data_IF_849245645016
#
_entry.id   IF_849245645016
#
_cell.length_a   1.000
_cell.length_b   1.000
_cell.length_c   1.000
_cell.angle_alpha   90.00
_cell.angle_beta   90.00
_cell.angle_gamma   90.00
#
_symmetry.space_group_name_H-M   'P 1'
#
loop_
_entity.id
_entity.type
_entity.pdbx_description
1 polymer ?
#
# COMPACT_ATOMS: atom_id res chain seq x y z
N UNK A 1 -0.97 7.24 -28.32
CA UNK A 1 -0.82 6.34 -28.07
C UNK A 1 -1.72 5.35 -27.93
N UNK A 2 -1.80 3.52 -28.60
CA UNK A 2 -2.15 3.02 -29.37
C UNK A 2 -3.24 2.34 -27.81
N UNK A 3 -3.99 3.00 -27.05
CA UNK A 3 -4.30 1.59 -25.68
C UNK A 3 -5.78 1.36 -26.12
N UNK A 4 -5.38 0.29 -25.48
CA UNK A 4 -6.91 -0.68 -25.92
C UNK A 4 -7.95 -0.52 -24.85
N UNK A 5 -8.82 -0.94 -25.37
CA UNK A 5 -10.48 -0.47 -24.85
C UNK A 5 -11.11 -1.89 -24.25
N UNK A 6 -12.32 -1.86 -23.34
CA UNK A 6 -12.80 -3.25 -23.19
C UNK A 6 -14.02 -3.18 -24.20
N UNK A 7 -14.63 -4.05 -24.42
CA UNK A 7 -15.60 -4.40 -25.31
C UNK A 7 -17.19 -4.20 -24.65
N UNK A 8 -17.80 -3.16 -25.12
CA UNK A 8 -19.00 -2.91 -24.98
C UNK A 8 -19.85 -1.81 -24.88
N UNK A 9 -20.59 -1.60 -24.14
CA UNK A 9 -21.59 -0.17 -24.92
C UNK A 9 -20.73 1.09 -23.86
N UNK A 10 -19.76 0.90 -22.65
CA UNK A 10 -19.18 1.55 -21.80
C UNK A 10 -17.78 1.62 -22.14
N UNK A 11 -16.96 1.82 -23.26
CA UNK A 11 -15.68 1.10 -23.58
C UNK A 11 -14.76 2.01 -22.15
N UNK A 12 -14.14 1.32 -21.71
CA UNK A 12 -12.71 2.10 -20.68
C UNK A 12 -11.65 1.83 -21.06
N UNK A 13 -10.17 2.18 -20.88
CA UNK A 13 -9.21 1.96 -20.78
C UNK A 13 -8.83 0.78 -20.14
N UNK A 14 -8.36 -0.42 -21.26
CA UNK A 14 -7.62 -1.25 -20.39
C UNK A 14 -6.45 -1.35 -19.45
N UNK A 15 -6.67 -0.84 -18.16
CA UNK A 15 -5.45 -0.25 -17.35
C UNK A 15 -6.06 -1.39 -15.75
N UNK A 16 -4.77 -1.97 -15.18
CA UNK A 16 -5.05 -2.53 -13.92
C UNK A 16 -3.66 -2.29 -12.88
N UNK A 17 -3.96 -1.99 -11.63
CA UNK A 17 -3.18 -1.69 -10.87
C UNK A 17 -2.90 -2.75 -10.15
N UNK A 18 -1.51 -2.99 -9.42
CA UNK A 18 -1.33 -4.01 -8.76
C UNK A 18 -2.34 -3.93 -7.18
N UNK A 19 -2.35 -2.51 -6.49
CA UNK A 19 -3.31 -2.75 -5.28
C UNK A 19 -4.09 -1.33 -5.71
N UNK A 20 -5.11 -0.97 -5.81
CA UNK A 20 -5.90 0.12 -5.39
C UNK A 20 -5.41 1.19 -4.25
N UNK A 21 -4.82 2.62 -4.46
CA UNK A 21 -4.38 3.30 -3.45
C UNK A 21 -5.54 4.03 -2.60
N UNK A 22 -5.46 4.45 -1.25
CA UNK A 22 -6.78 4.78 -0.44
C UNK A 22 -6.41 6.67 -1.25
N UNK A 23 -7.51 7.30 -1.30
CA UNK A 23 -7.62 8.54 -1.35
C UNK A 23 -7.26 9.57 -0.22
N UNK A 24 -5.99 9.85 -0.55
CA UNK A 24 -4.51 10.97 0.15
C UNK A 24 -3.80 9.88 0.79
N UNK A 25 -3.52 9.18 0.36
CA UNK A 25 -2.13 8.27 0.91
C UNK A 25 -1.39 8.31 -0.91
N UNK A 26 0.17 8.86 -0.63
CA UNK A 26 0.92 8.72 -1.45
C UNK A 26 1.57 7.46 -1.87
N UNK A 27 2.21 7.30 -2.80
CA UNK A 27 2.68 6.08 -3.61
C UNK A 27 3.87 6.18 -3.86
N UNK A 28 4.75 5.39 -3.94
CA UNK A 28 6.56 5.65 -4.03
C UNK A 28 6.88 4.25 -5.41
N UNK A 29 6.26 3.63 -5.37
CA UNK A 29 7.44 2.72 -5.93
C UNK A 29 5.34 1.47 -6.27
N UNK A 30 4.87 2.15 -7.21
CA UNK A 30 3.42 1.96 -7.52
C UNK A 30 3.68 0.97 -8.61
N UNK A 31 2.84 -0.37 -9.32
CA UNK A 31 2.37 -0.60 -10.83
C UNK A 31 0.97 -0.94 -11.24
N UNK A 32 1.36 -0.74 -12.42
CA UNK A 32 0.11 -0.70 -13.49
C UNK A 32 0.46 -1.50 -14.47
N UNK A 33 -0.46 -2.05 -15.62
CA UNK A 33 -0.74 -2.74 -16.36
C UNK A 33 -1.42 -2.15 -17.60
N UNK A 34 -1.01 -1.87 -18.23
CA UNK A 34 -1.98 -1.60 -19.68
C UNK A 34 -1.67 -2.07 -21.19
N UNK A 35 -2.74 -1.97 -21.60
CA UNK A 35 -3.13 -3.10 -23.32
C UNK A 35 -3.02 -2.28 -24.05
N UNK A 36 -1.92 -2.56 -25.24
CA UNK A 36 -1.95 -1.65 -26.75
C UNK A 36 -2.09 -2.61 -27.49
N UNK A 37 -3.11 -1.73 -29.15
CA UNK A 37 -3.24 -2.46 -29.60
C UNK A 37 -2.45 -2.74 -30.74
N UNK A 38 -1.34 -2.63 -30.92
CA UNK A 38 -0.42 -2.39 -31.56
C UNK A 38 1.24 -2.19 -30.66
N UNK A 39 2.19 -3.26 -31.25
CA UNK A 39 3.73 -3.22 -30.80
C UNK A 39 4.18 -1.78 -30.51
N UNK A 40 4.52 -1.01 -29.33
CA UNK A 40 5.18 0.01 -29.43
C UNK A 40 6.43 -0.45 -28.49
N UNK A 41 7.98 0.11 -29.01
CA UNK A 41 9.24 0.31 -28.63
C UNK A 41 8.60 0.99 -27.21
N UNK A 42 9.68 0.15 -26.21
CA UNK A 42 9.15 0.97 -24.67
C UNK A 42 10.40 2.02 -24.16
N UNK A 43 10.86 2.29 -24.88
CA UNK A 43 11.60 3.65 -24.82
C UNK A 43 10.90 4.49 -25.54
N UNK A 44 10.21 4.39 -26.49
CA UNK A 44 9.20 5.60 -27.14
C UNK A 44 8.39 5.70 -26.18
N UNK A 45 7.31 4.79 -26.23
CA UNK A 45 6.17 4.68 -24.94
C UNK A 45 6.60 5.11 -23.67
N UNK A 46 7.91 5.33 -22.82
CA UNK A 46 8.69 5.63 -21.60
C UNK A 46 8.83 7.70 -22.14
N UNK A 47 9.45 7.62 -22.79
CA UNK A 47 9.37 9.08 -23.09
C UNK A 47 7.93 9.84 -23.78
N UNK A 48 7.16 9.29 -24.05
CA UNK A 48 5.73 9.37 -24.39
C UNK A 48 4.99 9.79 -23.34
N UNK A 49 5.17 8.61 -22.36
CA UNK A 49 4.14 8.70 -20.87
C UNK A 49 5.03 9.62 -20.09
N UNK A 50 6.33 10.29 -20.10
CA UNK A 50 6.97 10.93 -19.54
C UNK A 50 6.41 11.68 -19.33
N UNK A 51 6.61 12.54 -20.94
CA UNK A 51 6.12 14.06 -20.97
C UNK A 51 4.55 14.19 -21.08
N UNK A 52 3.78 13.31 -20.83
CA UNK A 52 2.20 13.61 -20.72
C UNK A 52 1.88 13.41 -19.00
N UNK A 53 2.53 12.85 -18.01
CA UNK A 53 2.13 12.57 -16.57
C UNK A 53 1.91 13.93 -16.15
N UNK A 54 0.77 14.15 -15.54
CA UNK A 54 0.58 15.45 -14.60
C UNK A 54 2.05 15.59 -12.92
N UNK A 55 1.89 17.14 -13.18
CA UNK A 55 2.65 17.10 -11.64
C UNK A 55 2.34 16.47 -10.85
N UNK A 56 3.59 15.73 -9.81
CA UNK A 56 3.04 14.98 -8.28
C UNK A 56 2.82 13.08 -9.32
N UNK A 57 3.33 12.77 -10.09
CA UNK A 57 3.09 11.52 -11.05
C UNK A 57 4.93 11.04 -11.64
N UNK A 58 5.59 10.53 -11.25
CA UNK A 58 6.78 10.17 -11.75
C UNK A 58 6.58 8.58 -12.44
N UNK A 59 7.10 8.24 -13.68
CA UNK A 59 6.96 6.83 -14.48
C UNK A 59 8.64 6.72 -14.05
N UNK A 60 9.00 5.54 -13.08
CA UNK A 60 10.14 4.88 -12.88
C UNK A 60 10.50 3.83 -13.58
N UNK A 61 9.42 2.99 -14.53
CA UNK A 61 10.02 2.17 -15.34
C UNK A 61 8.99 1.98 -15.80
N UNK A 62 9.05 1.18 -17.19
CA UNK A 62 7.96 0.30 -18.02
C UNK A 62 9.00 -0.30 -18.74
N UNK A 63 8.52 -1.82 -19.01
CA UNK A 63 8.78 -3.24 -19.34
C UNK A 63 7.42 -3.78 -20.28
N UNK A 64 7.47 -4.63 -21.89
CA UNK A 64 6.46 -5.24 -22.04
C UNK A 64 6.51 -6.68 -20.97
N UNK A 65 5.46 -6.81 -21.36
CA UNK A 65 4.98 -8.22 -20.21
C UNK A 65 4.21 -9.51 -21.49
N UNK A 66 4.61 -10.61 -21.05
CA UNK A 66 3.72 -11.60 -22.13
C UNK A 66 2.60 -11.95 -22.09
N UNK A 67 1.61 -11.93 -23.05
CA UNK A 67 0.00 -11.97 -22.88
C UNK A 67 -0.30 -12.55 -21.66
N UNK A 68 0.11 -13.78 -21.32
CA UNK A 68 -0.23 -14.89 -20.40
C UNK A 68 0.43 -15.00 -19.24
N UNK A 69 0.87 -13.46 -18.80
CA UNK A 69 1.04 -13.24 -17.18
C UNK A 69 0.54 -13.02 -16.56
N UNK A 70 0.33 -13.47 -15.41
CA UNK A 70 -0.23 -13.34 -14.16
C UNK A 70 -1.37 -12.04 -14.04
N UNK A 71 -2.13 -12.05 -13.86
CA UNK A 71 -2.84 -11.04 -13.41
C UNK A 71 -2.08 -9.76 -12.08
N UNK A 72 -1.89 -8.70 -12.86
CA UNK A 72 -0.84 -8.05 -11.63
C UNK A 72 -1.14 -8.04 -10.13
N UNK A 73 -2.73 -8.12 -10.13
CA UNK A 73 -3.33 -7.93 -8.55
C UNK A 73 -3.27 -8.99 -8.55
N UNK A 74 -2.98 -10.15 -9.14
CA UNK A 74 -2.79 -11.70 -8.36
C UNK A 74 -1.54 -12.27 -7.57
N UNK A 75 -0.70 -11.04 -8.19
CA UNK A 75 0.89 -11.40 -7.91
C UNK A 75 1.20 -10.52 -6.51
N UNK A 76 0.17 -9.83 -6.05
CA UNK A 76 0.39 -8.98 -5.04
C UNK A 76 0.24 -9.90 -3.62
N UNK A 77 0.80 -9.89 -3.08
CA UNK A 77 1.30 -10.52 -1.22
C UNK A 77 1.24 -8.94 -0.45
N UNK A 78 2.09 -8.21 -0.61
CA UNK A 78 3.01 -7.55 0.44
C UNK A 78 2.75 -5.95 0.26
N UNK A 79 2.85 -5.06 0.85
CA UNK A 79 2.96 -3.65 1.15
C UNK A 79 3.80 -3.02 2.20
N UNK A 80 4.61 -2.28 1.94
CA UNK A 80 5.10 -1.40 2.78
C UNK A 80 4.22 -0.15 2.81
N UNK A 81 4.68 0.27 4.33
CA UNK A 81 4.01 2.15 4.59
C UNK A 81 4.58 2.68 5.25
N UNK A 82 4.39 3.96 5.45
CA UNK A 82 5.13 4.77 6.39
C UNK A 82 4.11 5.64 6.53
N UNK A 83 4.06 6.43 8.03
CA UNK A 83 2.88 7.04 8.91
C UNK A 83 3.56 7.73 9.34
N UNK A 84 3.62 9.21 9.23
CA UNK A 84 3.80 10.17 10.02
C UNK A 84 3.36 10.98 10.14
N UNK A 85 2.71 11.31 11.80
CA UNK A 85 2.10 12.30 12.50
C UNK A 85 2.81 13.04 13.53
N UNK A 86 2.51 14.40 13.95
CA UNK A 86 2.94 14.91 15.03
C UNK A 86 2.16 14.46 16.31
N UNK A 87 3.51 14.72 17.08
CA UNK A 87 3.07 14.50 18.91
C UNK A 87 2.77 16.01 19.63
N UNK A 88 1.65 15.86 20.61
CA UNK A 88 1.84 16.94 21.51
C UNK A 88 2.55 17.17 22.82
N UNK A 89 3.64 16.44 22.84
CA UNK A 89 5.24 15.93 23.26
C UNK A 89 5.86 14.95 22.82
N UNK A 90 7.00 15.57 22.91
CA UNK A 90 7.69 14.42 22.42
C UNK A 90 7.79 12.85 23.47
N UNK A 91 7.98 11.96 22.78
CA UNK A 91 8.11 9.99 23.52
C UNK A 91 9.54 10.02 23.56
N UNK A 92 9.54 9.00 24.06
CA UNK A 92 11.47 8.31 24.27
C UNK A 92 11.30 7.62 23.02
N UNK A 93 12.61 7.29 22.39
CA UNK A 93 12.55 5.90 21.25
C UNK A 93 12.25 4.65 22.23
N UNK A 94 12.31 4.65 23.54
CA UNK A 94 12.39 3.26 24.18
C UNK A 94 10.73 3.33 24.59
N UNK A 95 10.07 4.61 24.40
CA UNK A 95 8.56 4.11 24.85
C UNK A 95 7.97 3.62 24.12
N UNK A 96 8.33 4.33 22.58
CA UNK A 96 7.48 4.12 21.41
C UNK A 96 8.09 2.18 20.92
N UNK A 97 9.28 1.75 21.03
CA UNK A 97 9.73 0.45 20.79
C UNK A 97 9.14 -0.59 21.39
N UNK A 98 8.73 -0.07 23.17
CA UNK A 98 7.47 -1.02 24.12
C UNK A 98 6.66 -1.08 23.97
N UNK A 99 6.22 0.08 23.49
CA UNK A 99 4.59 0.31 22.93
C UNK A 99 4.80 -0.70 21.62
N UNK A 100 5.09 -0.42 20.42
CA UNK A 100 5.24 -1.01 19.59
C UNK A 100 5.25 -3.00 19.71
N UNK A 101 6.01 -2.91 20.45
CA UNK A 101 6.70 -4.20 21.26
C UNK A 101 5.15 -4.94 21.43
N UNK A 102 4.68 -4.35 22.22
CA UNK A 102 3.48 -4.46 23.67
C UNK A 102 2.39 -4.66 22.21
N UNK A 103 1.86 -3.98 21.31
CA UNK A 103 0.79 -4.38 20.39
C UNK A 103 1.20 -5.33 19.47
N UNK A 104 2.19 -5.63 19.13
CA UNK A 104 3.01 -6.84 18.07
C UNK A 104 2.68 -8.09 18.61
N UNK A 105 3.06 -8.04 20.13
CA UNK A 105 3.19 -9.23 20.97
C UNK A 105 1.43 -9.82 21.40
N UNK A 106 0.31 -9.33 20.98
CA UNK A 106 -1.56 -9.33 21.20
C UNK A 106 -1.55 -10.47 19.50
N UNK A 107 -2.10 -11.79 20.52
CA UNK A 107 -2.45 -12.54 20.02
C UNK A 107 -3.17 -12.74 18.44
N UNK A 108 -4.39 -11.32 18.96
CA UNK A 108 -5.78 -10.68 18.22
C UNK A 108 -5.75 -9.60 17.53
N UNK A 109 -5.74 -8.68 17.09
CA UNK A 109 -6.34 -7.15 16.72
C UNK A 109 -7.45 -6.88 16.15
N UNK A 110 -8.46 -6.97 16.64
CA UNK A 110 -9.74 -6.86 15.90
C UNK A 110 -10.26 -5.68 15.56
N UNK A 111 -10.88 -5.38 14.57
CA UNK A 111 -11.11 -4.07 13.62
C UNK A 111 -12.32 -4.47 13.00
N UNK A 112 -13.96 -3.35 12.89
CA UNK A 112 -14.95 -3.43 12.51
C UNK A 112 -14.85 -3.22 11.00
N UNK A 113 -15.43 -4.12 10.07
CA UNK A 113 -15.89 -4.22 8.51
C UNK A 113 -17.10 -3.37 8.37
N UNK A 114 -17.51 -2.95 7.31
CA UNK A 114 -18.83 -3.13 7.25
C UNK A 114 -19.30 -4.20 6.11
N UNK A 115 -19.86 -4.93 5.92
CA UNK A 115 -20.49 -5.83 5.09
C UNK A 115 -21.20 -5.02 3.89
N UNK A 116 -21.53 -6.08 2.77
CA UNK A 116 -22.13 -5.29 1.61
C UNK A 116 -23.56 -5.04 2.00
N UNK A 117 -24.22 -5.57 2.78
CA UNK A 117 -25.43 -5.93 3.53
C UNK A 117 -25.59 -4.46 4.27
N UNK A 118 -24.42 -3.65 4.80
CA UNK A 118 -24.75 -2.60 6.09
C UNK A 118 -23.89 -3.11 7.32
N UNK A 119 -24.25 -4.31 7.80
CA UNK A 119 -23.86 -4.88 8.42
C UNK A 119 -22.15 -5.09 9.17
N UNK A 120 -22.06 -5.12 10.53
CA UNK A 120 -20.79 -4.95 10.80
C UNK A 120 -20.23 -6.43 11.18
N UNK A 121 -18.91 -6.57 10.94
CA UNK A 121 -18.25 -7.77 11.06
C UNK A 121 -17.26 -7.07 12.06
N UNK A 122 -16.49 -8.17 12.87
CA UNK A 122 -14.88 -8.16 13.47
C UNK A 122 -14.27 -9.00 12.54
N UNK A 123 -12.83 -8.24 12.01
CA UNK A 123 -12.43 -8.93 11.57
C UNK A 123 -10.57 -9.17 12.08
N UNK A 124 -9.54 -9.80 12.59
CA UNK A 124 -8.72 -10.24 13.00
C UNK A 124 -7.74 -9.95 11.94
N UNK A 125 -7.17 -8.73 12.52
CA UNK A 125 -6.07 -8.38 11.62
C UNK A 125 -4.57 -8.53 11.58
N UNK A 126 -4.12 -9.04 12.81
CA UNK A 126 -3.11 -9.16 13.79
C UNK A 126 -2.41 -10.42 12.29
N UNK A 127 -2.80 -11.34 11.95
CA UNK A 127 -1.95 -12.44 10.87
C UNK A 127 -1.70 -11.76 9.90
N UNK A 128 -2.29 -10.85 9.44
CA UNK A 128 -1.91 -9.59 8.21
C UNK A 128 -0.41 -8.53 8.44
N UNK A 129 -0.19 -8.54 9.94
CA UNK A 129 1.05 -7.45 10.25
C UNK A 129 2.04 -8.02 10.51
N UNK A 130 2.98 -8.33 9.34
CA UNK A 130 4.11 -9.08 9.21
C UNK A 130 5.44 -8.33 9.94
N UNK A 131 5.43 -6.75 10.28
CA UNK A 131 6.27 -5.72 10.51
C UNK A 131 5.77 -4.51 11.04
N UNK A 132 6.53 -4.08 12.09
CA UNK A 132 6.08 -2.59 12.79
C UNK A 132 7.00 -2.37 13.44
N UNK A 133 7.45 -0.85 12.83
CA UNK A 133 8.61 -0.45 13.53
C UNK A 133 8.57 0.97 13.49
N UNK A 134 8.93 1.92 14.60
CA UNK A 134 8.68 3.32 15.08
C UNK A 134 10.25 3.90 14.81
N UNK A 135 10.47 5.18 14.34
CA UNK A 135 11.08 6.41 15.32
C UNK A 135 10.42 7.37 15.82
N UNK A 136 11.05 8.07 16.65
CA UNK A 136 10.45 8.98 17.34
C UNK A 136 11.86 10.18 17.36
N UNK A 137 11.35 11.18 16.68
CA UNK A 137 12.21 12.28 16.67
C UNK A 137 11.90 13.79 16.83
N UNK A 138 12.10 14.38 17.94
CA UNK A 138 11.47 15.55 18.46
C UNK A 138 9.98 15.49 18.69
N UNK A 139 8.92 16.10 18.00
CA UNK A 139 7.91 15.80 18.17
C UNK A 139 7.07 15.27 16.91
N UNK A 140 7.67 14.34 16.13
CA UNK A 140 7.31 13.44 14.95
C UNK A 140 7.84 12.18 15.16
N UNK A 141 6.31 11.41 15.09
CA UNK A 141 6.84 9.84 15.22
C UNK A 141 6.45 9.22 13.87
N UNK A 142 7.24 8.87 13.49
CA UNK A 142 7.16 7.79 11.99
C UNK A 142 6.83 6.44 12.18
N UNK A 143 6.26 6.02 11.89
CA UNK A 143 5.99 4.38 11.69
C UNK A 143 5.94 3.65 10.53
N UNK A 144 6.38 2.68 10.75
CA UNK A 144 6.91 1.65 9.13
C UNK A 144 6.25 0.62 9.61
N UNK A 145 5.19 0.02 8.59
CA UNK A 145 4.65 -0.97 8.37
C UNK A 145 4.77 -1.92 7.34
N UNK A 146 5.01 -3.54 7.28
CA UNK A 146 4.87 -4.40 6.44
C UNK A 146 3.56 -5.07 6.74
N UNK A 147 2.59 -5.24 5.70
CA UNK A 147 1.07 -5.56 5.94
C UNK A 147 0.53 -6.67 4.52
N UNK A 148 0.19 -7.61 4.74
CA UNK A 148 -0.59 -8.30 3.80
C UNK A 148 -1.53 -7.46 2.92
N UNK A 149 -1.41 -7.42 1.77
CA UNK A 149 -2.23 -6.90 0.68
C UNK A 149 -2.39 -7.96 -0.78
N UNK A 150 -3.40 -7.66 -1.62
CA UNK A 150 -3.66 -8.67 -2.49
C UNK A 150 -5.02 -9.09 -2.62
N UNK A 151 -5.53 -10.04 -2.96
CA UNK A 151 -6.63 -11.10 -3.41
C UNK A 151 -7.28 -11.39 -2.41
N UNK A 152 -6.65 -11.51 -1.09
CA UNK A 152 -7.11 -11.96 0.17
C UNK A 152 -6.53 -11.53 1.69
N UNK A 153 -7.54 -11.32 2.57
CA UNK A 153 -6.28 -11.16 4.02
C UNK A 153 -5.91 -9.81 3.90
N UNK A 154 -6.56 -8.51 3.09
CA UNK A 154 -5.64 -7.42 3.49
C UNK A 154 -5.76 -6.75 4.63
N UNK A 155 -4.86 -6.06 4.86
CA UNK A 155 -4.79 -4.91 6.09
C UNK A 155 -4.74 -3.82 5.71
N UNK A 156 -5.38 -2.81 6.25
CA UNK A 156 -5.56 -1.43 5.99
C UNK A 156 -4.38 -0.62 6.89
N UNK A 157 -3.44 0.25 6.65
CA UNK A 157 -2.90 0.82 7.08
C UNK A 157 -3.71 1.47 8.18
N UNK A 158 -4.34 2.44 7.96
CA UNK A 158 -5.42 2.92 8.62
C UNK A 158 -6.22 2.02 9.90
N UNK A 159 -6.44 1.28 9.73
CA UNK A 159 -7.20 0.33 10.67
C UNK A 159 -6.14 0.13 11.72
N UNK A 160 -4.43 -0.51 11.29
CA UNK A 160 -3.38 -0.61 12.27
C UNK A 160 -3.62 0.37 13.39
N UNK A 161 -2.73 1.66 12.47
CA UNK A 161 -2.90 2.85 13.05
C UNK A 161 -4.04 3.16 14.20
N UNK A 162 -5.07 3.27 14.00
CA UNK A 162 -6.35 3.40 14.94
C UNK A 162 -6.38 2.30 15.83
N UNK A 163 -6.05 1.02 15.48
CA UNK A 163 -6.16 0.16 17.06
C UNK A 163 -4.75 0.40 17.56
N UNK A 164 -3.61 0.87 17.04
CA UNK A 164 -2.34 0.86 18.02
C UNK A 164 -2.54 2.07 18.52
N UNK A 165 -2.60 3.74 18.08
CA UNK A 165 -3.14 4.66 19.03
C UNK A 165 -4.12 4.37 19.77
N UNK A 166 -5.40 3.40 19.71
CA UNK A 166 -6.21 3.17 20.62
C UNK A 166 -5.54 2.31 21.85
N UNK A 167 -4.66 1.76 21.47
CA UNK A 167 -4.06 0.54 22.65
C UNK A 167 -2.66 1.60 23.26
N UNK A 168 -1.91 2.42 22.67
CA UNK A 168 -0.92 3.16 23.14
C UNK A 168 -0.87 4.11 24.01
N UNK A 169 -2.53 4.95 23.48
CA UNK A 169 -2.30 6.51 24.59
C UNK A 169 -1.53 7.44 24.11
N UNK A 170 -0.43 7.23 23.17
CA UNK A 170 0.79 7.94 22.30
C UNK A 170 -0.52 9.12 22.44
N UNK A 171 0.92 10.21 23.15
CA UNK A 171 0.36 11.75 22.46
C UNK A 171 -0.09 12.38 21.23
N UNK A 172 -0.60 11.55 20.19
CA UNK A 172 -0.70 11.77 19.11
C UNK A 172 -2.15 13.33 18.73
N UNK A 173 -1.15 13.85 17.75
CA UNK A 173 -1.73 15.19 17.27
C UNK A 173 -2.40 15.13 15.84
N UNK A 174 -3.57 15.32 15.36
CA UNK A 174 -3.77 15.58 14.04
C UNK A 174 -4.10 13.97 13.12
N UNK A 175 -3.48 14.26 12.10
CA UNK A 175 -3.84 13.36 11.15
C UNK A 175 -2.58 12.58 10.67
N UNK A 176 -2.40 10.89 10.43
CA UNK A 176 -1.38 10.27 9.78
C UNK A 176 -0.87 11.24 8.63
N UNK A 177 -0.27 11.43 7.78
CA UNK A 177 0.33 11.84 6.82
C UNK A 177 0.72 10.29 6.20
N UNK A 178 0.35 9.94 5.37
CA UNK A 178 0.39 8.02 4.49
C UNK A 178 1.35 7.80 3.68
N UNK A 179 1.95 6.98 2.97
CA UNK A 179 2.55 6.46 2.15
C UNK A 179 2.95 5.40 1.92
N UNK A 180 2.49 4.48 0.85
CA UNK A 180 2.75 3.51 0.23
C UNK A 180 4.48 3.16 -0.26
N UNK A 181 5.39 2.76 0.42
CA UNK A 181 6.82 2.44 0.35
C UNK A 181 7.00 2.05 -1.10
N UNK A 182 5.77 0.09 -0.91
CA UNK A 182 6.09 -0.53 -2.00
C UNK A 182 5.47 -1.76 -1.97
N UNK A 183 5.08 -2.24 -2.95
CA UNK A 183 4.84 -3.53 -3.27
C UNK A 183 4.92 -4.73 -3.96
N UNK A 184 4.95 -5.47 -3.24
CA UNK A 184 5.77 -7.06 -3.31
C UNK A 184 4.70 -8.51 -3.83
N UNK A 185 5.65 -8.93 -4.22
CA UNK A 185 5.10 -10.32 -4.22
C UNK A 185 5.79 -11.31 -3.30
N UNK A 186 5.15 -12.18 -2.73
CA UNK A 186 5.98 -12.90 -0.87
C UNK A 186 6.01 -14.36 -1.76
N UNK A 187 7.23 -15.00 -1.26
CA UNK A 187 7.48 -16.28 -1.30
C UNK A 187 8.23 -16.71 -0.01
N UNK A 188 6.93 -16.83 0.48
CA UNK A 188 7.73 -17.24 2.43
C UNK A 188 7.48 -15.88 3.29
N UNK A 189 8.68 -15.89 3.69
CA UNK A 189 9.19 -14.41 4.26
C UNK A 189 9.75 -13.66 3.60
N UNK A 190 10.15 -13.55 2.14
CA UNK A 190 11.26 -13.10 1.49
C UNK A 190 10.10 -12.10 0.66
N UNK A 191 10.43 -10.74 0.55
CA UNK A 191 9.98 -9.60 -0.41
C UNK A 191 10.34 -9.60 -1.60
N UNK A 192 9.67 -9.99 -2.94
CA UNK A 192 10.39 -9.41 -4.33
C UNK A 192 9.54 -8.35 -5.04
N UNK A 193 10.37 -7.58 -4.78
CA UNK A 193 9.60 -6.33 -6.35
C UNK A 193 8.71 -7.68 -7.24
N UNK A 194 7.61 -6.93 -8.02
CA UNK A 194 6.84 -6.81 -9.18
C UNK A 194 7.69 -7.05 -10.37
N UNK A 195 9.04 -6.28 -10.27
CA UNK A 195 9.72 -6.11 -11.30
C UNK A 195 10.82 -7.29 -11.69
N UNK A 196 10.97 -8.10 -11.04
CA UNK A 196 11.67 -9.56 -11.71
C UNK A 196 11.05 -10.38 -11.47
#
# INVERSE_FOLDING_TARGET
MPLAFTQGFNPHPKISFAAPLGVGIAGEAEYADFELTLDVPVDELFRALSGALPEGLQLTGIRSIHDHSPALMASVDRATYRAEVKLSRPIGQEELDDVIASFMARPEIYVERKNKTGGKRKHDIRPGINVMSGKSENDIMVIEADLKTGSSGNVRLEEVLEAFIKSSHLPVCGRFVLTRTGIFAAKGQEKKTLWE
#
